data_IF_177543379925
#
_entry.id   IF_177543379925
#
_cell.length_a   1.000
_cell.length_b   1.000
_cell.length_c   1.000
_cell.angle_alpha   90.00
_cell.angle_beta   90.00
_cell.angle_gamma   90.00
#
_symmetry.space_group_name_H-M   'P 1'
#
loop_
_entity.id
_entity.type
_entity.pdbx_description
1 polymer ?
#
# COMPACT_ATOMS: atom_id res chain seq x y z
N UNK A 1 -19.79 3.31 19.89
CA UNK A 1 -18.40 3.71 18.64
C UNK A 1 -17.59 4.50 19.52
N UNK A 2 -16.45 4.45 19.69
CA UNK A 2 -14.87 5.60 19.89
C UNK A 2 -15.52 6.83 18.94
N UNK A 3 -15.50 7.93 19.80
CA UNK A 3 -15.06 8.84 18.88
C UNK A 3 -14.22 9.34 17.78
N UNK A 4 -13.07 8.22 17.91
CA UNK A 4 -12.10 8.35 16.96
C UNK A 4 -12.47 7.85 15.67
N UNK A 5 -13.24 6.20 15.69
CA UNK A 5 -14.08 5.34 14.59
C UNK A 5 -14.85 6.06 13.81
N UNK A 6 -15.85 6.82 14.41
CA UNK A 6 -16.58 7.71 13.92
C UNK A 6 -15.89 8.83 12.84
N UNK A 7 -14.61 9.46 13.64
CA UNK A 7 -14.13 10.51 12.76
C UNK A 7 -13.66 9.59 11.96
N UNK A 8 -12.91 8.51 11.64
CA UNK A 8 -11.82 7.84 10.99
C UNK A 8 -13.18 7.71 9.43
N UNK A 9 -14.42 6.85 9.62
CA UNK A 9 -15.54 6.41 9.13
C UNK A 9 -15.87 7.49 8.34
N UNK A 10 -16.20 9.07 9.00
CA UNK A 10 -16.53 10.22 8.12
C UNK A 10 -15.08 10.27 7.14
N UNK A 11 -13.92 10.45 7.20
CA UNK A 11 -13.19 10.50 6.74
C UNK A 11 -12.86 9.24 5.44
N UNK A 12 -13.11 8.00 6.28
CA UNK A 12 -13.08 7.47 4.78
C UNK A 12 -13.83 7.47 3.90
N UNK A 13 -15.70 7.59 4.24
CA UNK A 13 -16.78 8.34 3.16
C UNK A 13 -15.91 9.36 2.48
N UNK A 14 -15.27 10.66 2.88
CA UNK A 14 -14.81 11.60 1.95
C UNK A 14 -14.00 10.65 0.78
N UNK A 15 -12.94 10.15 0.97
CA UNK A 15 -12.24 8.98 0.35
C UNK A 15 -13.14 9.02 -0.57
N UNK A 16 -13.66 8.10 -0.21
CA UNK A 16 -15.06 7.21 -1.72
C UNK A 16 -15.37 8.24 -2.35
N UNK A 17 -16.13 9.33 -1.80
CA UNK A 17 -16.44 10.16 -2.64
C UNK A 17 -15.65 11.04 -2.96
N UNK A 18 -14.45 10.99 -3.21
CA UNK A 18 -13.14 11.69 -3.86
C UNK A 18 -12.80 10.98 -4.86
N UNK A 19 -12.61 9.32 -4.83
CA UNK A 19 -12.62 8.45 -5.69
C UNK A 19 -13.51 8.44 -6.65
N UNK A 20 -14.74 8.15 -6.15
CA UNK A 20 -15.61 8.16 -7.09
C UNK A 20 -15.64 8.95 -8.25
N UNK A 21 -15.46 10.82 -7.75
CA UNK A 21 -15.56 11.89 -8.26
C UNK A 21 -14.65 12.10 -9.67
N UNK A 22 -14.02 10.88 -9.61
CA UNK A 22 -12.71 11.15 -11.13
C UNK A 22 -13.24 10.50 -12.24
N UNK A 23 -14.67 9.27 -11.33
CA UNK A 23 -15.20 8.90 -12.56
C UNK A 23 -16.66 8.85 -13.02
N UNK A 24 -17.48 9.51 -11.74
CA UNK A 24 -18.86 9.79 -11.82
C UNK A 24 -18.73 11.54 -11.83
N UNK A 25 -19.44 11.96 -12.04
CA UNK A 25 -20.66 13.26 -12.05
C UNK A 25 -20.71 13.59 -10.80
N UNK A 26 -21.40 15.13 -10.77
CA UNK A 26 -22.29 15.00 -9.40
C UNK A 26 -23.63 14.69 -9.89
N UNK A 27 -24.22 14.64 -10.53
CA UNK A 27 -25.62 14.38 -11.03
C UNK A 27 -25.48 13.10 -10.73
N UNK A 28 -24.57 12.24 -11.84
CA UNK A 28 -24.83 10.58 -11.01
C UNK A 28 -24.63 10.41 -9.46
N UNK A 29 -23.39 10.75 -8.98
CA UNK A 29 -23.47 10.97 -7.55
C UNK A 29 -24.99 11.40 -7.12
N UNK A 30 -25.62 11.90 -7.36
CA UNK A 30 -26.75 12.44 -6.29
C UNK A 30 -27.85 11.51 -6.73
N UNK A 31 -27.67 10.69 -8.04
CA UNK A 31 -28.90 10.45 -8.31
C UNK A 31 -28.39 8.42 -7.72
N UNK A 32 -27.28 8.11 -7.55
CA UNK A 32 -27.12 7.38 -6.59
C UNK A 32 -27.23 7.42 -5.00
N UNK A 33 -27.07 8.39 -4.41
CA UNK A 33 -26.99 8.88 -2.98
C UNK A 33 -28.66 9.47 -2.38
N UNK A 34 -29.01 9.92 -3.17
CA UNK A 34 -30.36 10.55 -3.50
C UNK A 34 -29.97 12.17 -2.68
N UNK A 35 -28.61 12.33 -2.68
CA UNK A 35 -28.40 13.73 -2.09
C UNK A 35 -28.33 15.05 -2.90
N UNK A 36 -28.35 16.29 -2.88
CA UNK A 36 -27.95 17.22 -3.74
C UNK A 36 -27.04 17.67 -3.83
N UNK A 37 -26.73 18.15 -5.09
CA UNK A 37 -25.47 18.10 -5.50
C UNK A 37 -24.37 19.10 -4.29
N UNK A 38 -25.32 19.97 -3.95
CA UNK A 38 -24.69 20.94 -3.12
C UNK A 38 -24.04 20.66 -1.95
N UNK A 39 -24.81 19.66 -1.11
CA UNK A 39 -24.34 18.42 -0.35
C UNK A 39 -23.42 17.59 -0.63
N UNK A 40 -23.30 16.89 -1.72
CA UNK A 40 -22.15 16.29 -2.25
C UNK A 40 -20.94 16.82 -2.45
N UNK A 41 -20.63 17.81 -3.17
CA UNK A 41 -19.59 18.82 -3.16
C UNK A 41 -18.81 18.84 -2.08
N UNK A 42 -19.62 19.76 -0.96
CA UNK A 42 -19.35 20.01 0.30
C UNK A 42 -18.91 18.76 1.18
N UNK A 43 -19.44 17.69 1.07
CA UNK A 43 -19.24 16.26 1.77
C UNK A 43 -17.76 16.08 0.88
N UNK A 44 -17.19 15.45 -0.80
CA UNK A 44 -16.26 15.45 -1.23
C UNK A 44 -15.12 16.36 -0.86
N UNK A 45 -14.99 17.62 -0.33
CA UNK A 45 -14.72 18.98 -0.29
C UNK A 45 -14.19 18.30 1.20
N UNK A 46 -15.10 17.87 2.09
CA UNK A 46 -14.82 17.51 3.58
C UNK A 46 -14.84 19.31 4.67
N UNK A 47 -16.02 19.87 3.48
CA UNK A 47 -16.31 21.25 4.27
C UNK A 47 -17.19 20.50 5.24
N UNK A 48 -17.95 20.01 5.27
CA UNK A 48 -19.18 19.00 6.67
C UNK A 48 -19.24 18.09 5.91
N UNK A 49 -18.93 17.30 7.09
CA UNK A 49 -18.86 15.29 7.56
C UNK A 49 -20.28 15.22 7.83
N UNK A 50 -20.90 14.35 7.23
CA UNK A 50 -22.73 13.55 7.85
C UNK A 50 -22.36 13.44 9.27
N UNK A 51 -23.65 12.59 9.37
CA UNK A 51 -23.62 12.05 10.85
C UNK A 51 -23.08 10.94 11.00
N UNK A 52 -22.64 9.73 12.28
CA UNK A 52 -22.30 8.88 11.68
C UNK A 52 -22.99 7.84 11.05
N UNK A 53 -24.43 8.09 11.25
CA UNK A 53 -25.38 7.21 10.77
C UNK A 53 -25.27 7.18 9.39
N UNK A 54 -25.85 8.83 8.95
CA UNK A 54 -25.37 8.85 6.93
C UNK A 54 -24.21 8.40 7.09
N UNK A 55 -23.13 8.47 7.66
CA UNK A 55 -22.00 8.08 6.71
C UNK A 55 -22.04 6.44 6.85
N UNK A 56 -22.63 5.57 7.74
CA UNK A 56 -22.41 4.09 7.27
C UNK A 56 -23.46 3.92 6.16
N UNK A 57 -24.62 4.58 6.25
CA UNK A 57 -25.64 4.38 5.17
C UNK A 57 -24.91 4.78 3.38
N UNK A 58 -23.91 5.90 3.70
CA UNK A 58 -23.89 6.58 2.32
C UNK A 58 -22.20 5.01 2.01
N UNK A 59 -21.92 4.95 3.02
CA UNK A 59 -20.34 4.10 2.67
C UNK A 59 -21.22 2.60 2.26
N UNK A 60 -22.31 1.99 2.57
CA UNK A 60 -23.00 0.76 2.52
C UNK A 60 -23.20 1.17 0.96
N UNK A 61 -24.05 1.86 0.69
CA UNK A 61 -24.74 2.54 -0.83
C UNK A 61 -23.34 2.65 -1.94
N UNK A 62 -21.93 3.23 -1.47
CA UNK A 62 -21.37 3.59 -2.40
C UNK A 62 -20.27 2.65 -2.60
N UNK A 63 -19.96 1.78 -1.57
CA UNK A 63 -18.98 0.93 -1.76
C UNK A 63 -18.70 -0.34 -2.98
N UNK A 64 -20.02 -0.96 -3.21
CA UNK A 64 -20.39 -1.51 -4.40
C UNK A 64 -19.98 -0.76 -5.53
N UNK A 65 -19.86 0.53 -5.78
CA UNK A 65 -19.45 1.07 -7.35
C UNK A 65 -18.16 1.26 -7.27
N UNK A 66 -17.12 0.66 -6.46
CA UNK A 66 -15.70 0.82 -6.21
C UNK A 66 -15.18 -0.80 -6.40
N UNK A 67 -14.49 -0.96 -7.39
CA UNK A 67 -13.35 -1.86 -7.70
C UNK A 67 -11.83 -1.35 -8.01
N UNK A 68 -11.14 -1.57 -6.57
CA UNK A 68 -10.24 -1.32 -6.31
C UNK A 68 -8.85 -1.49 -7.40
N UNK A 69 -9.09 -2.91 -7.79
CA UNK A 69 -8.45 -3.57 -8.99
C UNK A 69 -8.49 -2.76 -10.00
N UNK A 70 -9.82 -2.94 -10.61
CA UNK A 70 -10.54 -2.11 -11.75
C UNK A 70 -9.37 -0.29 -11.98
N UNK A 71 -9.84 0.32 -10.76
CA UNK A 71 -9.10 1.41 -10.90
C UNK A 71 -7.60 1.15 -10.60
N UNK A 72 -6.94 0.56 -10.24
CA UNK A 72 -5.49 0.41 -10.39
C UNK A 72 -5.09 -0.01 -11.51
N UNK A 73 -5.57 -0.89 -12.47
CA UNK A 73 -5.57 -1.44 -13.84
C UNK A 73 -5.85 -0.01 -14.73
N UNK A 74 -7.08 0.84 -14.65
CA UNK A 74 -7.46 1.43 -15.61
C UNK A 74 -5.91 2.82 -15.52
N UNK A 75 -5.51 3.30 -14.37
CA UNK A 75 -4.22 3.75 -14.14
C UNK A 75 -2.58 3.36 -14.89
N UNK A 76 -2.77 2.31 -14.51
CA UNK A 76 -1.35 1.59 -15.42
C UNK A 76 -1.61 1.59 -17.10
N UNK A 77 -0.05 2.27 -17.25
CA UNK A 77 -0.03 2.34 -18.45
C UNK A 77 1.35 2.04 -19.20
N UNK A 78 0.80 1.20 -20.28
CA UNK A 78 2.18 -0.20 -20.87
C UNK A 78 2.63 1.35 -22.02
N UNK A 79 3.76 1.16 -21.95
CA UNK A 79 4.50 1.18 -23.41
C UNK A 79 4.72 0.24 -24.62
N UNK A 80 5.53 0.65 -25.92
CA UNK A 80 5.53 -0.37 -26.60
C UNK A 80 6.10 -1.00 -26.14
N UNK A 81 7.52 -1.29 -25.44
CA UNK A 81 7.95 -2.58 -24.93
C UNK A 81 7.20 -3.42 -23.84
N UNK A 82 6.39 -3.32 -23.51
CA UNK A 82 5.82 -4.05 -22.10
C UNK A 82 6.52 -3.27 -21.09
N UNK A 83 7.04 -2.17 -20.82
CA UNK A 83 6.90 -1.63 -19.47
C UNK A 83 5.87 -0.87 -19.06
N UNK A 84 5.41 -0.49 -17.77
CA UNK A 84 4.11 0.25 -17.06
C UNK A 84 4.53 1.09 -16.50
N UNK A 85 3.59 2.45 -16.13
CA UNK A 85 3.84 3.18 -15.46
C UNK A 85 2.75 2.92 -14.35
N UNK A 86 3.32 3.27 -13.16
CA UNK A 86 2.04 3.44 -11.94
C UNK A 86 2.05 4.29 -11.15
N UNK A 87 3.23 5.31 -11.21
CA UNK A 87 3.15 6.17 -10.60
C UNK A 87 1.77 7.15 -10.36
N UNK A 88 0.78 7.17 -11.86
CA UNK A 88 -0.70 7.43 -11.25
C UNK A 88 -1.45 7.00 -10.13
N UNK A 89 -1.25 5.58 -9.78
CA UNK A 89 -1.82 4.74 -8.85
C UNK A 89 -0.87 5.26 -7.34
N UNK A 90 0.47 5.31 -7.39
CA UNK A 90 0.77 5.53 -6.21
C UNK A 90 0.88 7.53 -5.95
N UNK A 91 0.93 8.22 -6.73
CA UNK A 91 -0.01 9.76 -6.52
C UNK A 91 -1.16 10.49 -5.94
N UNK A 92 -2.37 8.50 -6.16
CA UNK A 92 -3.65 9.19 -5.80
C UNK A 92 -3.46 8.55 -4.10
N UNK A 93 -3.62 9.89 -3.80
CA UNK A 93 -3.47 9.28 -1.95
C UNK A 93 -5.08 8.53 -1.49
N UNK A 94 -6.31 8.85 -2.72
CA UNK A 94 -7.71 8.51 -2.04
C UNK A 94 -7.65 7.27 -2.36
N UNK A 95 -7.33 6.39 -3.68
CA UNK A 95 -6.44 4.82 -3.66
C UNK A 95 -5.61 4.74 -2.87
N UNK A 96 -4.57 4.80 -2.47
CA UNK A 96 -3.60 4.43 -1.54
C UNK A 96 -4.24 4.48 -0.42
N UNK A 97 -5.25 5.17 0.14
CA UNK A 97 -5.56 5.18 1.39
C UNK A 97 -6.47 3.97 1.41
N UNK A 98 -7.66 3.94 0.55
CA UNK A 98 -8.29 2.75 0.35
C UNK A 98 -7.37 0.96 0.08
N UNK A 99 -6.31 1.03 -0.44
CA UNK A 99 -5.91 -0.12 -1.12
C UNK A 99 -5.10 -0.33 0.52
N UNK A 100 -4.56 0.13 1.52
CA UNK A 100 -3.84 0.35 2.52
C UNK A 100 -4.90 0.06 3.92
N UNK A 101 -6.44 0.57 3.51
CA UNK A 101 -7.49 -0.03 4.45
C UNK A 101 -7.25 -1.68 4.58
N UNK A 102 -7.34 -2.23 2.82
CA UNK A 102 -7.96 -3.02 2.79
C UNK A 102 -6.47 -4.49 2.70
N UNK A 103 -5.53 -3.97 2.80
CA UNK A 103 -4.16 -4.48 3.58
C UNK A 103 -3.97 -4.56 4.61
N UNK A 104 -4.17 -3.48 5.15
CA UNK A 104 -4.71 -3.38 6.72
C UNK A 104 -5.21 -4.13 7.31
N UNK A 105 -6.45 -4.76 6.64
CA UNK A 105 -7.48 -5.59 6.85
C UNK A 105 -6.89 -7.19 7.10
N UNK A 106 -6.08 -7.21 5.79
CA UNK A 106 -5.19 -8.58 5.65
C UNK A 106 -4.31 -9.04 7.05
N UNK A 107 -3.65 -8.19 7.51
CA UNK A 107 -2.57 -8.49 8.38
C UNK A 107 -2.86 -7.74 9.64
N UNK A 108 -4.10 -7.24 9.83
CA UNK A 108 -4.62 -6.74 11.62
C UNK A 108 -4.33 -7.80 12.49
N UNK A 109 -4.87 -9.25 12.26
CA UNK A 109 -4.53 -10.48 12.89
C UNK A 109 -3.32 -10.66 13.25
N UNK A 110 -2.01 -10.07 12.40
CA UNK A 110 -0.55 -10.47 12.38
C UNK A 110 0.16 -9.71 13.64
N UNK A 111 -0.18 -8.82 14.31
CA UNK A 111 0.60 -8.51 15.31
C UNK A 111 1.69 -7.47 14.73
N UNK A 112 2.07 -6.84 13.47
CA UNK A 112 2.75 -6.51 12.61
C UNK A 112 3.35 -4.98 13.57
N UNK A 113 4.60 -5.10 13.65
CA UNK A 113 5.18 -3.68 14.06
C UNK A 113 5.78 -2.75 13.69
N UNK A 114 6.36 -3.11 12.56
CA UNK A 114 6.98 -2.44 11.72
C UNK A 114 6.57 -3.04 10.01
N UNK A 115 6.68 -1.80 9.20
CA UNK A 115 6.26 -2.03 7.86
C UNK A 115 7.67 -1.88 6.87
N UNK A 116 8.37 -2.75 6.22
CA UNK A 116 9.96 -2.68 5.68
C UNK A 116 9.09 -2.40 3.86
N UNK A 117 10.06 -1.87 2.80
CA UNK A 117 10.26 -1.52 1.53
C UNK A 117 11.30 -1.39 1.43
N UNK A 118 12.03 -1.23 0.06
CA UNK A 118 12.67 -0.75 -0.43
C UNK A 118 12.24 0.77 -1.15
N UNK A 119 13.60 1.58 -0.97
CA UNK A 119 13.38 2.76 -1.90
C UNK A 119 13.65 2.52 -3.45
N UNK A 120 12.74 3.40 -4.48
CA UNK A 120 11.88 4.87 -4.04
C UNK A 120 10.21 4.48 -4.04
N UNK A 121 9.98 3.54 -4.83
CA UNK A 121 8.38 3.65 -5.06
C UNK A 121 7.77 3.11 -4.43
N UNK A 122 8.00 2.03 -3.93
CA UNK A 122 7.24 1.23 -2.88
C UNK A 122 7.25 1.75 -1.18
N UNK A 123 7.89 2.94 -1.04
CA UNK A 123 7.62 4.08 0.32
C UNK A 123 6.19 4.39 -0.05
N UNK A 124 6.05 4.72 -0.98
CA UNK A 124 4.36 5.39 -1.30
C UNK A 124 3.41 4.57 -0.46
N UNK A 125 2.97 3.02 -0.90
CA UNK A 125 2.50 2.53 -0.51
C UNK A 125 2.78 1.82 1.35
N UNK A 126 3.88 1.68 1.46
CA UNK A 126 4.07 1.47 2.52
C UNK A 126 4.18 2.27 3.52
N UNK A 127 4.28 3.91 3.53
CA UNK A 127 3.55 4.66 4.59
C UNK A 127 2.18 4.96 4.32
N UNK A 128 1.74 4.38 3.41
CA UNK A 128 -0.01 4.20 3.68
C UNK A 128 -0.34 3.43 4.33
N UNK A 129 -0.21 1.95 4.29
CA UNK A 129 -0.03 0.74 5.12
C UNK A 129 0.48 0.64 6.32
N UNK A 130 1.24 1.19 6.74
CA UNK A 130 1.63 1.33 7.73
C UNK A 130 0.88 2.56 8.83
N UNK A 131 0.40 3.75 8.91
CA UNK A 131 -0.65 4.73 9.03
C UNK A 131 -1.51 4.08 9.22
N UNK A 132 -1.98 2.80 8.54
CA UNK A 132 -3.39 2.33 8.41
C UNK A 132 -3.16 1.52 10.22
N UNK A 133 -1.83 0.71 9.72
CA UNK A 133 -1.51 -0.70 10.80
C UNK A 133 -1.06 0.27 12.16
N UNK A 134 -0.69 2.02 12.14
CA UNK A 134 -0.92 2.60 13.48
C UNK A 134 0.61 2.10 13.79
N UNK A 135 1.69 1.59 12.73
CA UNK A 135 3.05 1.25 13.29
C UNK A 135 3.55 2.66 12.30
N UNK A 136 5.55 2.14 12.80
CA UNK A 136 6.24 2.89 11.90
C UNK A 136 6.62 1.99 10.71
N UNK A 137 6.83 2.87 9.23
CA UNK A 137 7.36 2.29 8.20
C UNK A 137 9.03 2.36 8.19
N UNK A 138 9.53 1.64 7.81
CA UNK A 138 11.04 1.51 7.31
C UNK A 138 11.83 1.13 6.43
N UNK A 139 12.68 2.00 5.77
CA UNK A 139 12.71 1.61 4.23
C UNK A 139 14.46 1.34 4.01
N UNK A 140 14.56 0.63 3.41
CA UNK A 140 16.36 -0.33 2.70
C UNK A 140 16.43 0.81 1.72
N UNK A 141 17.85 1.59 1.95
CA UNK A 141 18.36 2.42 0.12
C UNK A 141 19.34 2.10 -0.35
N UNK A 142 19.70 2.67 -1.57
CA UNK A 142 20.77 2.10 -2.15
C UNK A 142 22.08 3.15 -1.51
N UNK A 143 21.82 3.79 -1.13
CA UNK A 143 22.86 4.72 -0.06
C UNK A 143 22.72 4.59 0.72
N UNK A 144 24.11 4.91 1.98
CA UNK A 144 24.14 4.99 2.95
C UNK A 144 23.59 6.66 3.55
N UNK A 145 22.80 6.70 4.25
CA UNK A 145 22.75 7.82 4.87
C UNK A 145 23.58 8.73 5.92
N UNK A 146 24.25 9.81 5.49
CA UNK A 146 25.00 10.47 6.27
C UNK A 146 24.82 11.02 7.65
N UNK A 147 25.51 10.48 8.65
CA UNK A 147 25.50 10.31 10.08
C UNK A 147 24.60 9.05 10.88
N UNK A 148 24.59 8.45 10.18
CA UNK A 148 24.19 6.92 10.85
C UNK A 148 25.30 5.62 10.61
N UNK A 149 25.56 5.32 11.58
CA UNK A 149 26.99 4.52 11.98
C UNK A 149 26.92 3.07 11.40
N UNK A 150 25.79 2.64 12.08
CA UNK A 150 25.61 0.98 11.27
C UNK A 150 24.19 0.63 10.53
N UNK A 151 24.23 0.00 9.56
CA UNK A 151 23.41 -0.25 8.43
C UNK A 151 23.86 -2.42 8.76
N UNK A 152 22.44 -2.89 8.47
CA UNK A 152 22.27 -4.24 7.87
C UNK A 152 22.45 -3.92 6.13
N UNK A 153 23.14 -4.80 5.81
CA UNK A 153 23.78 -4.36 4.41
C UNK A 153 23.51 -6.18 4.03
N UNK A 154 22.65 -5.85 2.50
CA UNK A 154 22.79 -6.67 2.00
C UNK A 154 22.99 -6.68 0.58
N UNK A 155 23.87 -7.57 -0.57
CA UNK A 155 23.90 -7.32 -1.64
C UNK A 155 23.62 -7.91 -2.30
N UNK A 156 23.05 -7.97 -3.77
CA UNK A 156 22.60 -9.16 -4.30
C UNK A 156 23.21 -8.34 -6.22
N UNK A 157 22.48 -9.60 -7.11
CA UNK A 157 22.48 -8.88 -8.57
C UNK A 157 20.65 -8.97 -8.82
N UNK A 158 20.84 -8.06 -9.33
CA UNK A 158 19.40 -7.71 -9.78
C UNK A 158 19.46 -8.36 -11.73
N UNK A 159 18.53 -9.02 -11.98
CA UNK A 159 18.16 -9.95 -13.14
C UNK A 159 18.22 -8.98 -14.46
N UNK A 160 17.51 -7.66 -14.29
CA UNK A 160 17.64 -6.41 -14.97
C UNK A 160 18.70 -6.20 -15.36
N UNK A 161 19.68 -5.76 -14.44
CA UNK A 161 20.59 -4.83 -14.61
C UNK A 161 22.26 -5.55 -14.47
N UNK A 162 22.27 -7.11 -14.12
CA UNK A 162 23.73 -7.52 -14.30
C UNK A 162 24.42 -6.82 -13.44
N UNK A 163 24.48 -6.18 -12.90
CA UNK A 163 25.49 -5.22 -11.34
C UNK A 163 25.02 -5.52 -9.69
N UNK A 164 25.94 -5.70 -9.61
CA UNK A 164 26.03 -6.24 -7.91
C UNK A 164 24.93 -4.43 -7.55
N UNK A 165 23.95 -4.66 -6.95
CA UNK A 165 23.80 -3.87 -5.99
C UNK A 165 23.68 -4.23 -4.34
N UNK A 166 23.28 -3.15 -3.64
CA UNK A 166 23.83 -3.24 -2.33
C UNK A 166 22.33 -2.49 -1.84
N UNK A 167 21.33 -3.13 -0.50
CA UNK A 167 20.46 -2.21 -0.01
C UNK A 167 21.13 -2.02 1.29
N UNK A 168 21.18 -0.63 1.78
CA UNK A 168 21.41 -0.42 3.40
C UNK A 168 20.15 -0.32 4.52
N UNK A 169 20.00 -0.68 5.44
CA UNK A 169 18.99 -0.46 6.34
C UNK A 169 19.74 0.10 7.74
N UNK A 170 19.57 1.05 8.17
CA UNK A 170 19.63 1.40 9.50
C UNK A 170 18.92 0.85 10.46
N UNK A 171 20.82 0.13 11.59
CA UNK A 171 20.37 -0.90 12.19
C UNK A 171 19.25 -0.88 13.33
N UNK A 172 19.16 0.48 14.16
CA UNK A 172 18.18 0.39 14.70
C UNK A 172 16.40 0.72 13.56
N UNK A 173 16.64 0.40 12.76
CA UNK A 173 15.03 0.24 11.87
C UNK A 173 14.21 -0.62 12.31
N UNK A 174 15.33 -1.79 12.69
CA UNK A 174 14.36 -3.48 13.17
C UNK A 174 15.49 -3.64 14.35
N UNK A 175 14.28 -4.20 15.09
CA UNK A 175 14.68 -4.93 16.49
C UNK A 175 14.68 -6.47 16.33
N UNK A 176 14.97 -7.59 17.18
CA UNK A 176 14.77 -8.89 17.17
C UNK A 176 13.18 -9.31 17.90
N UNK A 177 12.66 -9.76 17.03
CA UNK A 177 11.47 -10.47 17.87
C UNK A 177 9.87 -9.47 16.80
N UNK A 178 10.63 -8.06 16.22
CA UNK A 178 9.41 -7.62 15.87
C UNK A 178 8.73 -8.19 14.62
N UNK A 179 7.34 -7.81 14.49
CA UNK A 179 7.13 -8.43 13.34
C UNK A 179 6.54 -7.73 12.11
N UNK A 180 7.10 -7.48 11.07
CA UNK A 180 7.71 -7.04 9.90
C UNK A 180 6.50 -7.66 8.79
N UNK A 181 6.04 -6.53 8.75
CA UNK A 181 5.24 -6.79 7.21
C UNK A 181 5.83 -6.19 5.81
N UNK A 182 6.53 -6.62 4.66
CA UNK A 182 6.95 -6.12 3.58
C UNK A 182 5.99 -5.87 2.60
N UNK A 183 6.54 -4.32 2.28
CA UNK A 183 5.37 -3.97 1.36
C UNK A 183 6.12 -3.03 0.18
N UNK A 184 5.51 -3.77 -0.84
CA UNK A 184 6.33 -2.80 -2.41
C UNK A 184 5.28 -2.49 -3.37
N UNK A 185 5.71 -1.68 -4.66
CA UNK A 185 5.06 -1.16 -5.33
C UNK A 185 4.78 -2.37 -6.37
N UNK A 186 6.08 -2.98 -7.10
CA UNK A 186 6.05 -3.98 -7.96
C UNK A 186 7.16 -4.84 -7.59
N UNK A 187 6.87 -5.91 -7.80
CA UNK A 187 7.53 -7.20 -7.76
C UNK A 187 7.91 -8.11 -9.07
N UNK A 188 8.68 -8.15 -9.53
CA UNK A 188 9.17 -8.97 -10.92
C UNK A 188 10.38 -10.48 -10.54
N UNK A 189 11.04 -10.56 -9.89
CA UNK A 189 12.00 -11.57 -9.44
C UNK A 189 12.34 -11.78 -8.15
N UNK A 190 12.04 -10.60 -7.45
CA UNK A 190 11.63 -11.21 -5.94
C UNK A 190 13.04 -10.59 -5.46
N UNK A 191 14.32 -10.67 -5.99
CA UNK A 191 15.54 -10.37 -5.61
C UNK A 191 15.71 -9.27 -4.45
N UNK A 192 15.04 -7.75 -4.66
CA UNK A 192 15.11 -7.32 -3.34
C UNK A 192 14.23 -7.50 -2.04
N UNK A 193 13.28 -8.33 -2.35
CA UNK A 193 12.52 -9.05 -1.28
C UNK A 193 13.45 -9.57 -0.78
N UNK A 194 13.71 -10.64 -1.47
CA UNK A 194 14.90 -11.71 -0.59
C UNK A 194 15.72 -10.93 0.07
N UNK A 195 16.25 -9.78 -0.39
CA UNK A 195 17.31 -8.62 0.26
C UNK A 195 16.59 -8.54 1.61
N UNK A 196 15.21 -7.76 1.52
CA UNK A 196 14.73 -7.30 2.74
C UNK A 196 14.78 -8.48 3.87
N UNK A 197 14.23 -9.76 3.03
CA UNK A 197 14.19 -10.57 4.10
C UNK A 197 15.33 -11.21 4.72
N UNK A 198 16.17 -11.06 4.28
CA UNK A 198 17.98 -11.18 4.84
C UNK A 198 18.01 -9.98 5.76
N UNK A 199 17.63 -9.17 5.45
CA UNK A 199 17.72 -8.34 6.52
C UNK A 199 16.93 -8.52 8.04
N UNK A 200 15.74 -8.26 8.01
CA UNK A 200 15.25 -9.05 8.82
C UNK A 200 15.52 -10.27 9.51
N UNK A 201 16.19 -11.21 9.16
CA UNK A 201 17.07 -12.19 9.46
C UNK A 201 18.07 -12.08 10.84
N UNK A 202 19.04 -10.75 9.77
CA UNK A 202 20.45 -10.19 10.41
C UNK A 202 19.71 -9.11 11.29
N UNK A 203 18.79 -8.85 11.69
CA UNK A 203 17.93 -8.47 12.56
C UNK A 203 17.36 -8.60 13.90
N UNK A 204 17.00 -10.31 13.55
CA UNK A 204 16.16 -11.26 14.03
C UNK A 204 15.03 -10.89 14.66
N UNK A 205 14.65 -9.98 13.44
CA UNK A 205 13.20 -9.91 13.25
C UNK A 205 12.40 -10.70 12.21
N UNK A 206 11.04 -10.85 12.49
CA UNK A 206 10.10 -12.03 11.97
C UNK A 206 9.05 -11.63 11.03
N UNK A 207 9.20 -11.90 9.67
CA UNK A 207 8.04 -11.49 8.20
C UNK A 207 7.19 -12.09 8.80
N UNK A 208 6.08 -10.96 8.67
CA UNK A 208 4.43 -11.90 9.03
C UNK A 208 4.14 -11.57 7.73
N UNK A 209 4.17 -11.63 6.21
CA UNK A 209 4.02 -11.48 5.60
C UNK A 209 4.75 -10.72 4.15
N UNK A 210 4.20 -10.79 3.09
CA UNK A 210 4.70 -9.77 2.13
C UNK A 210 3.43 -9.10 1.04
N UNK A 211 3.04 -7.84 0.74
CA UNK A 211 1.90 -7.31 -0.01
C UNK A 211 2.34 -6.44 -1.35
N UNK A 212 2.61 -6.51 -2.32
CA UNK A 212 2.64 -6.07 -3.77
C UNK A 212 1.85 -5.65 -4.30
N UNK A 213 1.79 -3.74 -4.46
CA UNK A 213 0.55 -3.37 -5.46
C UNK A 213 0.48 -4.23 -6.66
N UNK A 214 1.34 -4.73 -7.33
CA UNK A 214 1.73 -5.09 -8.85
C UNK A 214 2.67 -6.42 -8.85
N UNK A 215 2.26 -7.66 -9.20
CA UNK A 215 3.36 -8.83 -9.27
C UNK A 215 3.54 -9.17 -11.10
N UNK A 216 3.86 -9.39 -11.30
CA UNK A 216 4.46 -9.86 -12.67
C UNK A 216 4.94 -11.24 -12.79
N UNK A 217 4.45 -12.30 -13.87
CA UNK A 217 4.66 -13.76 -13.73
C UNK A 217 3.97 -14.18 -12.69
N UNK A 218 4.96 -15.19 -12.12
CA UNK A 218 4.64 -16.11 -11.52
C UNK A 218 5.56 -16.47 -9.94
N UNK A 219 6.07 -14.77 -9.54
CA UNK A 219 7.20 -14.43 -8.36
C UNK A 219 6.54 -14.90 -7.24
N UNK A 220 5.14 -14.57 -7.03
CA UNK A 220 4.35 -14.83 -5.84
C UNK A 220 4.55 -16.33 -5.58
N UNK A 221 4.59 -17.32 -6.23
CA UNK A 221 4.08 -18.57 -6.20
C UNK A 221 5.84 -19.36 -5.51
N UNK A 222 6.77 -18.54 -6.20
CA UNK A 222 7.82 -18.93 -6.14
C UNK A 222 8.06 -18.40 -5.12
N UNK A 223 7.82 -17.23 -4.48
CA UNK A 223 8.14 -16.74 -2.82
C UNK A 223 7.44 -17.92 -1.90
N UNK A 224 6.09 -17.91 -1.92
CA UNK A 224 5.20 -18.87 -1.04
C UNK A 224 5.54 -20.24 -0.56
N UNK A 225 6.48 -20.51 -1.84
CA UNK A 225 7.08 -22.01 -1.96
C UNK A 225 8.22 -21.91 -0.88
N UNK A 226 9.22 -20.45 -1.35
CA UNK A 226 10.54 -20.59 -0.83
C UNK A 226 10.22 -20.13 0.92
N UNK A 227 9.46 -19.34 1.38
CA UNK A 227 8.63 -19.01 2.45
C UNK A 227 7.96 -19.31 3.12
N UNK A 228 7.43 -19.84 4.35
CA UNK A 228 6.11 -20.19 4.85
C UNK A 228 5.43 -18.82 5.62
N UNK A 229 5.53 -17.91 4.72
CA UNK A 229 4.66 -16.74 5.22
C UNK A 229 3.48 -15.98 4.01
N UNK A 230 2.23 -15.51 4.45
CA UNK A 230 1.86 -15.04 3.19
C UNK A 230 2.78 -13.96 2.56
N UNK A 231 2.08 -13.97 1.08
CA UNK A 231 3.11 -13.61 0.20
C UNK A 231 1.83 -13.23 -0.92
N UNK A 232 0.73 -11.49 -1.22
CA UNK A 232 -0.11 -11.23 -1.72
C UNK A 232 0.39 -10.33 -2.78
N UNK A 233 -0.61 -9.99 -4.01
CA UNK A 233 -0.40 -8.71 -4.72
C UNK A 233 -2.05 -8.19 -4.99
N UNK A 234 -2.26 -7.23 -5.23
CA UNK A 234 -3.45 -6.22 -5.68
C UNK A 234 -3.79 -7.04 -6.88
N UNK A 235 -3.15 -6.52 -7.95
CA UNK A 235 -3.06 -7.09 -9.45
C UNK A 235 -1.62 -7.88 -9.88
N UNK A 236 -2.16 -8.76 -10.29
CA UNK A 236 -1.77 -9.62 -11.51
C UNK A 236 -1.08 -9.11 -12.59
N UNK A 237 0.27 -9.08 -13.50
CA UNK A 237 0.11 -9.19 -14.73
C UNK A 237 1.09 -9.99 -15.30
N UNK A 238 0.54 -10.77 -16.35
CA UNK A 238 1.24 -11.40 -16.79
C UNK A 238 2.42 -11.20 -17.99
#
# INVERSE_FOLDING_TARGET
>A
MSQLKSVQEKLRLVRVLRLLKKTYTYEELSKITGLPITVLNRYVRGKVLPSAERTKELLNLLLPYINIEEEVRKRIKFDEYGFFDNMPVLSDTALMSLIAEDVAGRYMDKNVDRVLTAATDGIALGVHVARELNVDVVYAKKKKEVGVEKFYEVSYVPSASGSVTTLYLPQWALKKGENVLIVDDVIRSGETQRALLEMCRQAGAKPVGMFFLISVGDVIERLREEYSIPVESLIRLE
#
